data_IF_703680413756
#
_entry.id   IF_703680413756
#
_cell.length_a   1.000
_cell.length_b   1.000
_cell.length_c   1.000
_cell.angle_alpha   90.00
_cell.angle_beta   90.00
_cell.angle_gamma   90.00
#
_symmetry.space_group_name_H-M   'P 1'
#
loop_
_entity.id
_entity.type
_entity.pdbx_description
1 polymer ?
#
# COMPACT_ATOMS: atom_id res chain seq x y z
N UNK A 1 41.64 65.66 -26.08
CA UNK A 1 41.75 65.01 -27.65
C UNK A 1 41.81 63.42 -27.62
N UNK A 2 41.05 62.85 -28.44
CA UNK A 2 40.58 61.65 -29.15
C UNK A 2 41.39 60.80 -28.82
N UNK A 3 40.89 59.54 -29.17
CA UNK A 3 41.43 58.18 -29.00
C UNK A 3 41.69 57.01 -28.38
N UNK A 4 41.96 55.82 -28.36
CA UNK A 4 41.20 54.99 -29.34
C UNK A 4 40.80 53.22 -28.23
N UNK A 5 40.09 52.96 -29.15
CA UNK A 5 39.87 51.16 -28.66
C UNK A 5 40.78 50.26 -29.14
N UNK A 6 41.19 49.08 -28.18
CA UNK A 6 41.74 48.06 -28.77
C UNK A 6 41.01 46.92 -28.41
N UNK A 7 40.32 46.18 -29.06
CA UNK A 7 39.84 44.53 -28.41
C UNK A 7 41.34 43.74 -28.95
N UNK A 8 41.37 43.22 -27.47
CA UNK A 8 42.64 41.62 -27.30
C UNK A 8 41.35 40.32 -27.74
N UNK A 9 41.60 39.64 -28.32
CA UNK A 9 41.20 38.30 -28.59
C UNK A 9 41.68 37.66 -27.31
N UNK A 10 41.01 37.06 -26.71
CA UNK A 10 41.63 35.76 -25.59
C UNK A 10 41.60 34.38 -26.48
N UNK A 11 42.56 33.73 -27.25
CA UNK A 11 42.60 32.31 -27.33
C UNK A 11 42.35 31.69 -26.11
N UNK A 12 40.91 31.19 -26.35
CA UNK A 12 40.88 29.96 -24.97
C UNK A 12 42.02 28.90 -25.41
N UNK A 13 42.23 28.56 -25.14
CA UNK A 13 43.04 27.00 -24.91
C UNK A 13 41.84 26.18 -24.30
N UNK A 14 41.33 25.04 -25.45
CA UNK A 14 40.65 23.99 -25.36
C UNK A 14 41.59 22.90 -24.46
N UNK A 15 40.93 22.69 -23.07
CA UNK A 15 41.58 21.69 -22.32
C UNK A 15 40.91 20.34 -22.69
N UNK A 16 42.22 19.29 -23.44
CA UNK A 16 41.42 17.76 -23.77
C UNK A 16 40.66 17.14 -23.04
N UNK A 17 39.41 17.23 -23.69
CA UNK A 17 38.34 16.97 -23.21
C UNK A 17 38.33 15.32 -21.99
N UNK A 18 38.79 15.57 -20.35
CA UNK A 18 38.07 14.41 -19.69
C UNK A 18 36.74 14.38 -19.72
N UNK A 19 36.30 12.93 -20.23
CA UNK A 19 34.76 12.98 -19.96
C UNK A 19 34.49 12.73 -18.35
N UNK A 20 33.99 14.13 -18.21
CA UNK A 20 33.22 14.15 -16.76
C UNK A 20 32.85 13.05 -16.58
N UNK A 21 32.92 11.86 -15.96
CA UNK A 21 32.77 10.95 -15.07
C UNK A 21 31.30 11.40 -14.77
N UNK A 22 30.18 11.28 -14.85
CA UNK A 22 29.14 11.85 -14.26
C UNK A 22 28.64 10.33 -12.98
N UNK A 23 28.64 11.25 -12.03
CA UNK A 23 29.06 10.19 -10.41
C UNK A 23 27.69 9.44 -11.29
N UNK A 24 27.88 8.03 -11.03
CA UNK A 24 26.92 6.98 -11.42
C UNK A 24 26.02 6.82 -9.89
N UNK A 25 25.35 7.07 -10.28
CA UNK A 25 24.02 7.25 -9.33
C UNK A 25 23.81 6.16 -8.77
N UNK A 26 23.58 5.68 -7.22
CA UNK A 26 23.41 4.83 -7.01
C UNK A 26 22.33 3.90 -7.44
N UNK A 27 22.84 2.33 -7.04
CA UNK A 27 21.39 1.39 -7.33
C UNK A 27 20.66 1.73 -6.14
N UNK A 28 19.52 1.06 -6.05
CA UNK A 28 18.56 1.03 -5.11
C UNK A 28 18.90 0.00 -3.79
N UNK A 29 18.80 0.44 -2.59
CA UNK A 29 18.87 -0.31 -1.33
C UNK A 29 17.79 -0.76 -0.76
N UNK A 30 17.96 -2.18 -0.91
CA UNK A 30 16.76 -2.12 0.30
C UNK A 30 16.76 -3.61 0.80
N UNK A 31 15.99 -4.29 1.65
CA UNK A 31 15.78 -5.75 2.20
C UNK A 31 14.55 -6.52 2.07
N UNK A 32 14.36 -7.71 2.63
CA UNK A 32 13.02 -8.63 2.62
C UNK A 32 12.44 -7.58 3.32
N UNK A 33 12.95 -7.39 4.24
CA UNK A 33 12.39 -6.82 6.16
C UNK A 33 11.93 -5.30 5.65
N UNK A 34 12.71 -4.34 4.84
CA UNK A 34 11.77 -3.09 4.03
C UNK A 34 10.65 -3.40 3.67
N UNK A 35 10.15 -4.26 2.93
CA UNK A 35 8.95 -4.17 2.34
C UNK A 35 7.83 -5.35 3.24
N UNK A 36 7.01 -4.01 3.49
CA UNK A 36 6.26 -4.34 4.65
C UNK A 36 4.57 -4.07 4.33
N UNK A 37 3.56 -4.77 4.92
CA UNK A 37 2.21 -3.76 4.72
C UNK A 37 2.11 -2.73 5.03
N UNK A 38 1.37 -2.28 3.82
CA UNK A 38 0.92 -0.70 3.84
C UNK A 38 0.05 0.04 5.14
N UNK A 39 -1.07 -1.35 5.28
CA UNK A 39 -1.64 -1.02 6.74
C UNK A 39 -1.09 -0.81 8.24
N UNK A 40 -0.47 -1.93 8.05
CA UNK A 40 0.24 -2.22 9.41
C UNK A 40 1.79 -1.59 9.80
N UNK A 41 2.42 -1.95 8.83
CA UNK A 41 3.95 -1.07 8.73
C UNK A 41 4.87 -1.56 9.37
N UNK A 42 4.68 -3.52 9.16
CA UNK A 42 5.28 -4.71 9.93
C UNK A 42 5.66 -4.99 8.51
N UNK A 43 7.02 -5.81 8.96
CA UNK A 43 7.74 -7.12 7.70
C UNK A 43 6.54 -7.98 7.86
N UNK A 44 6.88 -9.23 6.92
CA UNK A 44 6.47 -10.33 7.16
C UNK A 44 5.72 -11.02 6.04
N UNK A 45 4.68 -11.68 5.94
CA UNK A 45 3.75 -12.31 4.79
C UNK A 45 2.86 -11.23 4.29
N UNK A 46 2.80 -11.74 2.91
CA UNK A 46 2.28 -10.56 2.35
C UNK A 46 1.10 -11.24 1.41
N UNK A 47 0.53 -10.79 0.56
CA UNK A 47 -0.42 -11.85 -0.39
C UNK A 47 -1.01 -11.25 -1.56
N UNK A 48 -1.22 -12.03 -2.47
CA UNK A 48 -1.65 -11.20 -3.53
C UNK A 48 -2.95 -10.27 -3.28
N UNK A 49 -2.39 -9.25 -4.33
CA UNK A 49 -3.45 -8.19 -4.35
C UNK A 49 -3.21 -7.05 -2.81
N UNK A 50 -2.60 -7.38 -1.89
CA UNK A 50 -1.86 -6.81 -1.07
C UNK A 50 -1.29 -5.45 -1.35
N UNK A 51 -1.65 -4.54 -0.86
CA UNK A 51 -0.67 -2.72 -0.48
C UNK A 51 0.48 -3.26 -0.38
N UNK A 52 1.46 -3.06 -0.41
CA UNK A 52 3.18 -3.02 0.40
C UNK A 52 3.22 -1.95 0.39
N UNK A 53 4.40 -1.60 1.46
CA UNK A 53 5.48 -0.18 1.55
C UNK A 53 6.81 -1.03 1.11
N UNK A 54 7.68 -0.17 0.17
CA UNK A 54 9.13 -0.52 0.09
C UNK A 54 9.72 0.60 0.63
N UNK A 55 10.25 0.29 1.98
CA UNK A 55 10.98 1.19 2.45
C UNK A 55 12.76 0.99 1.76
N UNK A 56 13.50 2.32 1.62
CA UNK A 56 15.19 1.72 1.28
C UNK A 56 15.74 3.20 1.28
N UNK A 57 16.85 3.27 0.45
CA UNK A 57 17.49 4.13 -0.29
C UNK A 57 17.46 4.04 -1.79
N UNK A 58 17.77 5.44 -2.11
CA UNK A 58 17.73 5.70 -4.11
C UNK A 58 16.76 4.60 -4.62
N UNK A 59 15.37 4.55 -3.73
CA UNK A 59 14.67 3.76 -4.65
C UNK A 59 13.62 4.39 -5.90
N UNK A 60 14.06 5.77 -5.78
CA UNK A 60 13.52 6.83 -6.89
C UNK A 60 14.41 7.91 -6.95
N UNK A 61 14.52 8.96 -8.43
CA UNK A 61 14.97 10.33 -8.29
C UNK A 61 13.99 11.22 -8.03
N UNK A 62 13.09 11.08 -7.98
CA UNK A 62 11.58 11.33 -8.09
C UNK A 62 10.86 11.18 -6.33
N UNK A 63 9.93 12.30 -6.23
CA UNK A 63 8.53 12.14 -5.55
C UNK A 63 7.15 12.32 -6.03
N UNK A 64 6.82 11.21 -6.43
CA UNK A 64 5.48 10.94 -7.24
C UNK A 64 4.54 10.19 -6.59
N UNK A 65 3.27 10.83 -6.61
CA UNK A 65 2.12 10.22 -6.37
C UNK A 65 1.20 9.89 -7.68
N UNK A 66 0.18 8.79 -7.31
CA UNK A 66 -0.52 8.33 -8.44
C UNK A 66 -1.62 9.44 -8.58
N UNK A 67 -1.99 9.81 -9.92
CA UNK A 67 -2.69 10.39 -9.91
C UNK A 67 -4.23 9.87 -10.63
N UNK A 68 -5.30 10.88 -10.93
CA UNK A 68 -6.41 9.93 -11.54
C UNK A 68 -6.00 9.45 -13.19
N UNK A 69 -5.66 10.68 -13.57
CA UNK A 69 -4.84 10.44 -14.97
C UNK A 69 -4.00 9.22 -15.54
N UNK A 70 -3.59 8.61 -14.73
CA UNK A 70 -2.66 7.40 -14.47
C UNK A 70 -3.64 6.38 -14.89
N UNK A 71 -4.57 6.03 -14.37
CA UNK A 71 -5.25 5.18 -14.32
C UNK A 71 -6.09 5.21 -15.65
N UNK A 72 -5.44 3.94 -16.36
CA UNK A 72 -6.33 3.36 -17.46
C UNK A 72 -6.83 2.56 -17.57
N UNK A 73 -7.76 2.28 -18.51
CA UNK A 73 -8.52 1.45 -18.49
C UNK A 73 -9.51 0.70 -16.96
N UNK A 74 -9.69 1.66 -16.08
CA UNK A 74 -9.53 0.90 -14.25
C UNK A 74 -8.71 0.36 -13.84
N UNK A 75 -7.48 0.31 -14.42
CA UNK A 75 -5.95 -0.13 -13.95
C UNK A 75 -5.42 0.83 -13.38
N UNK A 76 -4.47 0.83 -11.97
CA UNK A 76 -2.95 1.22 -11.94
C UNK A 76 -2.36 1.05 -12.79
N UNK A 77 -0.85 2.28 -12.67
CA UNK A 77 -0.03 1.92 -13.87
C UNK A 77 0.99 0.91 -12.90
N UNK A 78 1.51 0.73 -14.30
CA UNK A 78 2.93 -0.50 -13.46
C UNK A 78 4.36 0.69 -13.44
N UNK A 79 3.92 2.15 -13.78
CA UNK A 79 5.51 2.68 -13.90
C UNK A 79 4.77 4.78 -13.92
N UNK A 80 5.15 5.04 -12.72
CA UNK A 80 4.53 6.78 -12.46
C UNK A 80 5.07 7.39 -13.68
N UNK A 81 4.61 8.31 -14.51
CA UNK A 81 5.45 8.99 -15.68
C UNK A 81 6.42 10.10 -14.89
N UNK A 82 7.99 10.09 -15.28
CA UNK A 82 8.73 10.60 -14.66
C UNK A 82 9.61 9.77 -14.00
N UNK A 83 9.71 8.65 -13.34
CA UNK A 83 10.17 8.25 -12.07
C UNK A 83 11.28 7.01 -12.13
N UNK A 84 10.66 6.65 -13.54
CA UNK A 84 11.43 5.36 -13.64
C UNK A 84 11.70 4.41 -13.12
N UNK A 85 10.91 4.01 -12.19
CA UNK A 85 10.80 3.11 -11.03
C UNK A 85 9.95 1.79 -11.56
N UNK A 86 10.22 0.76 -11.84
CA UNK A 86 9.80 -0.33 -11.91
C UNK A 86 9.66 -1.51 -10.57
N UNK A 87 8.51 -2.14 -10.76
CA UNK A 87 8.98 -3.02 -9.63
C UNK A 87 8.48 -4.31 -10.25
N UNK A 88 9.46 -5.50 -9.84
CA UNK A 88 8.32 -6.98 -10.48
C UNK A 88 8.69 -8.03 -9.38
N UNK A 89 7.50 -8.69 -9.26
CA UNK A 89 7.00 -9.73 -8.27
C UNK A 89 7.14 -10.82 -9.04
N UNK A 90 8.20 -12.01 -9.10
CA UNK A 90 7.89 -13.17 -9.93
C UNK A 90 8.02 -13.04 -11.27
N UNK A 91 8.62 -11.75 -11.84
CA UNK A 91 9.19 -11.09 -13.12
C UNK A 91 7.60 -10.63 -13.39
N UNK A 92 6.62 -10.36 -12.78
CA UNK A 92 5.29 -9.62 -12.76
C UNK A 92 5.15 -8.15 -12.42
N UNK A 93 4.81 -7.25 -13.44
CA UNK A 93 4.83 -5.97 -12.62
C UNK A 93 4.03 -6.13 -11.98
N UNK A 94 4.28 -4.92 -10.79
CA UNK A 94 3.62 -4.76 -9.62
C UNK A 94 3.29 -3.17 -9.97
N UNK A 95 2.15 -3.01 -9.47
CA UNK A 95 1.18 -1.71 -9.70
C UNK A 95 1.45 -0.56 -9.17
N UNK A 96 1.76 0.76 -9.00
CA UNK A 96 2.06 1.47 -8.32
C UNK A 96 1.68 2.73 -7.90
N UNK A 97 1.24 3.22 -6.87
CA UNK A 97 0.66 4.29 -6.11
C UNK A 97 1.55 5.46 -5.93
N UNK A 98 2.57 5.17 -5.05
CA UNK A 98 3.33 6.22 -4.91
C UNK A 98 5.06 5.82 -4.62
N UNK A 99 5.93 6.73 -5.12
CA UNK A 99 7.30 6.52 -5.15
C UNK A 99 8.06 7.83 -5.02
N UNK A 100 9.46 7.81 -4.20
CA UNK A 100 9.86 8.71 -3.61
C UNK A 100 11.39 8.28 -3.31
N UNK A 101 12.53 8.83 -3.03
CA UNK A 101 13.88 8.26 -2.71
C UNK A 101 13.86 7.18 -1.45
N UNK A 102 13.13 7.25 -1.19
CA UNK A 102 13.00 6.24 0.12
C UNK A 102 12.26 5.46 0.59
N UNK A 103 10.73 5.36 -0.34
CA UNK A 103 9.70 4.96 -0.13
C UNK A 103 9.25 4.44 -1.79
N UNK A 104 8.58 3.29 -1.29
CA UNK A 104 7.33 2.78 -2.69
C UNK A 104 6.19 2.33 -2.31
N UNK A 105 4.88 2.42 -2.74
CA UNK A 105 4.21 2.14 -2.23
C UNK A 105 3.33 1.46 -3.78
N UNK A 106 3.30 -0.18 -3.44
CA UNK A 106 2.81 -0.92 -4.80
C UNK A 106 1.71 -1.90 -4.19
N UNK A 107 1.52 -2.13 -5.13
CA UNK A 107 0.10 -3.03 -5.18
C UNK A 107 0.69 -4.69 -6.02
N UNK A 108 0.63 -5.67 -4.50
CA UNK A 108 1.06 -7.06 -4.75
C UNK A 108 0.14 -7.57 -5.94
N UNK A 109 0.47 -8.18 -7.37
CA UNK A 109 -0.17 -8.56 -8.39
C UNK A 109 -1.07 -9.60 -7.94
N UNK A 110 -2.44 -9.21 -8.46
CA UNK A 110 -3.22 -10.00 -7.72
C UNK A 110 -3.44 -12.04 -8.17
N UNK A 111 -2.93 -12.11 -9.36
CA UNK A 111 -2.61 -13.10 -10.01
C UNK A 111 -1.57 -14.31 -9.74
N UNK A 112 -0.53 -13.76 -8.60
CA UNK A 112 0.34 -14.55 -7.90
C UNK A 112 -0.68 -15.72 -7.12
N UNK A 113 0.10 -16.60 -6.83
CA UNK A 113 -0.06 -17.94 -6.18
C UNK A 113 0.93 -17.82 -4.85
N UNK A 114 0.17 -18.10 -3.84
CA UNK A 114 0.84 -18.31 -2.63
C UNK A 114 1.81 -19.35 -2.57
N UNK A 115 3.34 -18.54 -1.67
CA UNK A 115 4.65 -19.77 -1.91
C UNK A 115 5.84 -18.37 -1.69
N UNK A 116 6.86 -18.65 -2.12
CA UNK A 116 8.21 -17.82 -2.12
C UNK A 116 8.28 -16.98 -3.69
N UNK A 117 8.27 -15.45 -3.38
CA UNK A 117 7.98 -14.33 -4.55
C UNK A 117 9.35 -13.78 -4.57
N UNK A 118 10.21 -13.22 -5.38
CA UNK A 118 10.84 -12.49 -5.89
C UNK A 118 10.50 -11.40 -5.90
N UNK A 119 10.80 -10.31 -5.31
CA UNK A 119 10.79 -8.95 -5.64
C UNK A 119 12.06 -8.39 -6.33
N UNK A 120 12.17 -7.49 -7.28
CA UNK A 120 12.95 -6.83 -7.39
C UNK A 120 12.79 -5.14 -7.96
N UNK A 121 12.94 -4.10 -7.37
CA UNK A 121 12.88 -3.03 -8.28
C UNK A 121 13.92 -2.35 -8.99
N UNK A 122 13.31 -1.58 -10.26
CA UNK A 122 14.69 -0.72 -11.30
C UNK A 122 14.15 0.30 -11.03
N UNK A 123 15.53 1.58 -11.25
CA UNK A 123 15.12 2.73 -11.33
C UNK A 123 16.17 3.12 -12.67
N UNK A 124 15.28 3.78 -13.65
CA UNK A 124 15.97 4.29 -14.99
C UNK A 124 16.94 3.10 -15.57
N UNK A 125 16.97 1.61 -15.32
CA UNK A 125 16.87 0.68 -15.75
C UNK A 125 18.05 0.23 -15.05
N UNK A 126 18.83 0.71 -13.78
CA UNK A 126 19.49 0.54 -12.66
C UNK A 126 18.48 -0.82 -12.02
N UNK A 127 18.91 -1.64 -11.29
CA UNK A 127 18.15 -2.58 -10.76
C UNK A 127 19.14 -2.29 -9.36
N UNK A 128 17.95 -2.89 -7.84
CA UNK A 128 18.82 -3.14 -6.92
C UNK A 128 18.66 -4.50 -6.49
N UNK A 129 18.65 -5.11 -5.60
CA UNK A 129 18.89 -6.44 -5.06
C UNK A 129 17.44 -7.05 -4.95
N UNK A 130 17.50 -8.73 -5.66
CA UNK A 130 16.63 -9.50 -5.36
C UNK A 130 16.15 -9.84 -4.13
N UNK A 131 15.23 -9.34 -3.94
CA UNK A 131 14.47 -9.89 -2.37
C UNK A 131 13.20 -11.21 -2.24
N UNK A 132 13.59 -11.87 -1.31
CA UNK A 132 12.97 -12.88 -1.53
C UNK A 132 11.66 -12.25 -0.54
N UNK A 133 10.03 -12.49 -0.84
CA UNK A 133 9.68 -12.02 0.16
C UNK A 133 8.29 -13.87 0.42
N UNK A 134 7.30 -13.41 1.05
CA UNK A 134 6.89 -15.00 1.30
C UNK A 134 5.29 -14.56 1.45
N UNK A 135 4.38 -15.14 0.47
CA UNK A 135 3.49 -14.58 -0.09
C UNK A 135 2.23 -16.00 0.64
N UNK A 136 1.41 -15.25 1.75
CA UNK A 136 0.26 -15.84 1.91
C UNK A 136 -0.89 -16.36 1.14
N UNK A 137 -1.67 -17.14 1.51
CA UNK A 137 -3.06 -16.67 0.73
C UNK A 137 -4.10 -15.72 1.29
N UNK A 138 -3.58 -14.87 2.66
CA UNK A 138 -3.84 -13.99 3.24
C UNK A 138 -2.83 -13.36 3.80
N UNK A 139 -2.92 -12.25 4.03
CA UNK A 139 -1.99 -11.03 5.28
C UNK A 139 -2.95 -10.42 5.70
N UNK A 140 -3.98 -10.37 6.38
CA UNK A 140 -4.78 -9.59 6.79
C UNK A 140 -4.02 -8.48 7.78
N UNK A 141 -4.17 -6.96 7.24
CA UNK A 141 -3.51 -5.58 8.00
C UNK A 141 -4.75 -4.57 8.10
N UNK A 142 -5.39 -4.13 9.03
CA UNK A 142 -6.03 -2.81 9.43
C UNK A 142 -5.35 -1.74 9.06
N UNK A 143 -5.47 -0.66 8.01
CA UNK A 143 -5.11 0.72 8.43
C UNK A 143 -5.38 1.30 9.61
N UNK A 144 -4.41 2.35 10.26
CA UNK A 144 -4.26 3.10 10.83
C UNK A 144 -4.63 4.57 11.41
N UNK A 145 -4.53 5.18 12.04
CA UNK A 145 -4.88 6.45 12.37
C UNK A 145 -4.16 7.11 12.49
N UNK A 146 -3.51 6.47 13.95
CA UNK A 146 -2.35 7.13 14.85
C UNK A 146 -1.68 5.62 15.53
N UNK A 147 -1.52 4.53 15.02
CA UNK A 147 -0.85 3.68 15.25
C UNK A 147 -1.40 2.96 16.32
N UNK A 148 -2.18 3.38 17.20
CA UNK A 148 -3.15 2.53 18.43
C UNK A 148 -4.59 2.56 17.62
N UNK A 149 -5.25 3.20 16.98
CA UNK A 149 -6.51 3.32 16.20
C UNK A 149 -6.97 2.73 15.02
N UNK A 150 -7.51 1.84 14.80
CA UNK A 150 -7.94 1.54 13.58
C UNK A 150 -9.16 2.61 12.94
N UNK A 151 -8.19 2.75 11.36
CA UNK A 151 -9.00 3.30 10.43
C UNK A 151 -10.28 3.35 10.43
N UNK A 152 -11.53 3.80 11.06
CA UNK A 152 -12.97 3.81 10.49
C UNK A 152 -13.74 5.00 10.29
N UNK A 153 -14.29 4.84 9.30
CA UNK A 153 -15.55 5.83 8.93
C UNK A 153 -16.97 5.50 9.73
N UNK A 154 -17.83 6.42 9.91
CA UNK A 154 -19.31 6.19 9.69
C UNK A 154 -19.35 5.82 8.48
N UNK A 155 -20.42 4.78 7.92
CA UNK A 155 -21.14 4.32 6.68
C UNK A 155 -22.12 5.58 6.36
N UNK A 156 -22.63 6.22 7.62
CA UNK A 156 -23.91 7.08 7.39
C UNK A 156 -22.84 8.95 7.66
N UNK A 157 -22.62 9.35 6.44
CA UNK A 157 -21.54 10.39 6.47
C UNK A 157 -20.07 10.20 6.36
N UNK A 158 -19.43 8.95 6.49
CA UNK A 158 -18.02 9.06 5.86
C UNK A 158 -17.57 9.72 7.09
N UNK A 159 -17.82 10.03 8.12
CA UNK A 159 -17.14 10.72 9.45
C UNK A 159 -16.14 9.98 9.86
N UNK A 160 -14.76 10.15 10.44
CA UNK A 160 -14.15 9.50 11.11
C UNK A 160 -14.12 9.26 12.21
N UNK A 161 -13.78 7.87 12.98
CA UNK A 161 -14.49 7.37 14.30
C UNK A 161 -12.16 7.86 14.72
N UNK A 162 -13.19 8.45 15.89
CA UNK A 162 -12.08 8.65 16.66
C UNK A 162 -12.14 8.13 18.26
N UNK A 163 -10.88 8.79 19.31
CA UNK A 163 -11.55 8.96 20.59
C UNK A 163 -12.32 9.86 21.03
N UNK A 164 -12.54 11.03 20.33
CA UNK A 164 -13.00 12.57 20.85
C UNK A 164 -14.70 11.89 19.87
N UNK A 165 -14.67 11.20 18.70
CA UNK A 165 -15.99 11.24 18.16
C UNK A 165 -15.91 9.73 18.43
N UNK A 166 -15.85 8.41 18.83
CA UNK A 166 -16.22 6.99 19.39
C UNK A 166 -17.74 6.58 18.30
N UNK A 167 -17.06 5.47 17.74
CA UNK A 167 -18.25 4.63 17.21
C UNK A 167 -19.42 4.27 18.38
N UNK A 168 -20.74 4.62 17.98
CA UNK A 168 -22.22 4.18 18.24
C UNK A 168 -22.03 2.74 18.17
N UNK A 169 -22.45 2.02 19.48
CA UNK A 169 -23.19 0.70 19.90
C UNK A 169 -24.62 0.95 18.66
N UNK A 170 -24.53 -0.44 18.37
CA UNK A 170 -25.53 -0.56 17.46
C UNK A 170 -25.42 -0.15 15.80
N UNK A 171 -24.59 1.19 15.45
CA UNK A 171 -24.14 1.75 14.26
C UNK A 171 -23.22 1.03 13.34
N UNK A 172 -22.79 1.10 11.96
CA UNK A 172 -22.26 0.67 11.03
C UNK A 172 -21.35 1.64 10.72
N UNK A 173 -19.95 0.52 10.84
CA UNK A 173 -18.76 1.67 10.82
C UNK A 173 -17.86 0.69 9.58
N UNK A 174 -17.35 1.32 8.42
CA UNK A 174 -16.45 1.20 7.59
C UNK A 174 -15.21 1.03 7.75
N UNK A 175 -14.31 -0.13 8.41
CA UNK A 175 -13.18 -0.70 8.38
C UNK A 175 -11.78 -0.56 7.02
N UNK A 176 -11.14 -0.04 7.26
CA UNK A 176 -10.22 -0.22 5.66
C UNK A 176 -8.78 -1.04 6.14
N UNK A 177 -9.01 -1.98 5.07
CA UNK A 177 -7.58 -3.25 5.23
C UNK A 177 -7.14 -3.40 3.87
N UNK A 178 -5.99 -4.11 3.91
CA UNK A 178 -5.17 -4.80 2.66
C UNK A 178 -4.78 -6.42 3.24
N UNK A 179 -4.88 -6.87 2.37
CA UNK A 179 -4.21 -8.66 2.33
C UNK A 179 -5.24 -9.25 2.54
N UNK A 180 -6.54 -8.78 2.78
CA UNK A 180 -7.74 -10.05 3.20
C UNK A 180 -7.69 -10.84 2.36
N UNK A 181 -6.66 -11.84 0.79
CA UNK A 181 -6.84 -12.79 -0.07
C UNK A 181 -7.93 -12.33 -1.19
N UNK A 182 -8.19 -13.00 -1.60
CA UNK A 182 -8.80 -13.31 -3.19
C UNK A 182 -10.63 -12.45 -3.05
N UNK A 183 -10.98 -12.58 -4.20
CA UNK A 183 -12.45 -11.68 -3.84
C UNK A 183 -13.14 -12.94 -5.09
N UNK A 184 -14.51 -13.14 -4.88
CA UNK A 184 -15.37 -13.73 -5.98
C UNK A 184 -16.04 -12.65 -6.71
N UNK A 185 -16.31 -12.18 -7.42
CA UNK A 185 -15.17 -12.76 -8.96
C UNK A 185 -13.68 -12.28 -8.77
N UNK A 186 -12.64 -12.91 -8.65
CA UNK A 186 -11.56 -12.68 -8.92
C UNK A 186 -11.27 -11.38 -9.96
N UNK A 187 -10.34 -10.26 -9.16
CA UNK A 187 -9.91 -9.42 -9.90
C UNK A 187 -8.56 -9.24 -10.68
N UNK A 188 -8.50 -8.57 -11.78
CA UNK A 188 -7.23 -8.40 -12.39
C UNK A 188 -6.35 -7.65 -11.69
N UNK A 189 -4.71 -7.76 -11.71
CA UNK A 189 -3.50 -7.07 -11.58
C UNK A 189 -3.92 -5.58 -11.48
N UNK A 190 -3.67 -4.62 -10.19
CA UNK A 190 -4.17 -3.76 -10.34
C UNK A 190 -5.24 -2.66 -10.76
N UNK A 191 -6.51 -3.83 -10.94
CA UNK A 191 -7.73 -3.40 -11.04
C UNK A 191 -8.51 -2.64 -9.86
N UNK A 192 -8.76 -1.57 -10.32
CA UNK A 192 -9.48 -0.53 -9.71
C UNK A 192 -11.06 -1.00 -9.35
N UNK A 193 -11.31 -1.59 -7.99
CA UNK A 193 -12.81 -2.85 -8.29
C UNK A 193 -13.84 -1.24 -8.28
N UNK A 194 -14.78 -1.42 -9.94
CA UNK A 194 -15.86 -0.90 -10.18
C UNK A 194 -17.14 -0.64 -8.99
N UNK A 195 -17.22 -1.45 -8.04
CA UNK A 195 -18.40 -2.20 -7.56
C UNK A 195 -17.65 -2.93 -5.93
N UNK A 196 -18.50 -2.84 -5.10
CA UNK A 196 -18.37 -3.60 -3.99
C UNK A 196 -18.20 -5.09 -4.50
N UNK A 197 -16.99 -5.99 -4.00
CA UNK A 197 -16.94 -7.15 -4.80
C UNK A 197 -16.52 -7.92 -3.47
N UNK A 198 -16.93 -8.73 -2.98
CA UNK A 198 -16.68 -9.42 -2.03
C UNK A 198 -15.92 -10.34 -1.81
N UNK A 199 -15.29 -10.84 -0.40
CA UNK A 199 -14.22 -12.02 -0.40
C UNK A 199 -14.88 -13.41 -0.69
N UNK A 200 -13.88 -13.82 -1.21
CA UNK A 200 -14.37 -15.55 -1.79
C UNK A 200 -14.27 -16.38 -0.36
N UNK A 201 -15.42 -16.77 -0.30
CA UNK A 201 -16.07 -17.75 0.86
C UNK A 201 -14.72 -18.70 1.29
N UNK A 202 -13.87 -18.87 0.52
CA UNK A 202 -13.12 -20.23 0.87
C UNK A 202 -12.17 -19.26 2.11
N UNK A 203 -11.67 -18.33 1.76
CA UNK A 203 -11.29 -17.32 2.57
C UNK A 203 -11.33 -17.09 4.20
N UNK A 204 -12.81 -17.52 4.97
CA UNK A 204 -13.49 -18.00 6.03
C UNK A 204 -13.00 -16.85 7.15
N UNK A 205 -13.20 -15.36 6.32
CA UNK A 205 -13.16 -14.52 7.02
C UNK A 205 -13.82 -13.95 8.07
N UNK A 206 -13.15 -13.47 9.12
CA UNK A 206 -13.91 -13.35 10.44
C UNK A 206 -13.67 -11.72 10.96
N UNK A 207 -14.14 -11.03 12.01
CA UNK A 207 -13.66 -10.19 12.84
C UNK A 207 -13.77 -10.81 14.34
N UNK A 208 -13.02 -9.85 15.41
CA UNK A 208 -12.42 -10.36 16.47
C UNK A 208 -12.56 -9.21 17.12
N UNK A 209 -13.85 -8.82 18.78
CA UNK A 209 -13.41 -7.70 19.24
C UNK A 209 -12.89 -8.49 20.69
N UNK A 210 -11.73 -7.78 21.24
CA UNK A 210 -11.28 -8.74 22.56
C UNK A 210 -11.04 -9.96 22.29
N UNK A 211 -10.75 -10.82 21.59
CA UNK A 211 -10.58 -11.89 21.48
C UNK A 211 -11.73 -12.77 21.00
N UNK A 212 -13.48 -12.14 21.09
CA UNK A 212 -14.53 -12.41 21.10
C UNK A 212 -14.98 -12.13 19.67
N UNK A 213 -14.75 -13.86 18.36
CA UNK A 213 -15.70 -13.57 17.27
C UNK A 213 -16.68 -12.79 17.41
N UNK A 214 -16.75 -12.13 16.55
CA UNK A 214 -17.91 -11.43 15.90
C UNK A 214 -18.78 -12.34 15.01
N UNK A 215 -20.74 -12.51 15.48
CA UNK A 215 -21.23 -13.03 14.34
C UNK A 215 -21.71 -12.47 12.92
N UNK A 216 -21.55 -13.19 12.23
CA UNK A 216 -21.59 -12.66 11.18
C UNK A 216 -22.30 -11.57 10.15
N UNK A 217 -23.99 -11.91 10.87
CA UNK A 217 -24.92 -10.50 10.80
C UNK A 217 -23.98 -9.43 11.66
N UNK A 218 -23.34 -9.17 12.28
CA UNK A 218 -21.87 -8.08 12.65
C UNK A 218 -21.46 -7.82 11.69
N UNK A 219 -21.11 -8.56 10.15
CA UNK A 219 -20.26 -7.87 9.19
C UNK A 219 -21.20 -7.75 8.05
N UNK A 220 -22.13 -6.79 7.61
CA UNK A 220 -22.49 -7.22 6.84
C UNK A 220 -22.20 -7.23 5.30
N UNK A 221 -20.84 -6.53 5.32
CA UNK A 221 -20.01 -7.02 4.37
C UNK A 221 -18.20 -6.83 4.46
N UNK A 222 -17.69 -7.34 3.78
CA UNK A 222 -16.35 -7.54 3.58
C UNK A 222 -15.80 -7.73 2.09
N UNK A 223 -14.86 -7.00 1.83
CA UNK A 223 -14.24 -7.12 -0.09
C UNK A 223 -13.73 -5.85 -0.25
N UNK A 224 -13.60 -6.19 -1.95
CA UNK A 224 -12.59 -4.32 -2.02
C UNK A 224 -13.24 -3.60 -2.14
N UNK A 225 -13.09 -2.21 -1.77
CA UNK A 225 -13.47 -0.67 -1.46
C UNK A 225 -13.76 -0.47 -3.51
N UNK A 226 -14.91 -0.09 -3.52
CA UNK A 226 -15.05 0.39 -4.95
C UNK A 226 -14.36 1.57 -4.72
N UNK A 227 -13.63 2.02 -6.04
CA UNK A 227 -12.47 3.51 -6.49
C UNK A 227 -10.93 2.69 -5.99
N UNK A 228 -10.93 1.94 -5.52
CA UNK A 228 -9.56 1.18 -5.26
C UNK A 228 -8.56 0.09 -5.77
N UNK A 229 -7.80 0.18 -5.67
CA UNK A 229 -7.21 -1.58 -6.13
C UNK A 229 -6.59 -2.24 -5.11
N UNK A 230 -6.56 -3.23 -4.55
CA UNK A 230 -6.31 -3.78 -3.28
C UNK A 230 -6.57 -3.33 -1.78
N UNK A 231 -7.52 -2.11 -1.68
CA UNK A 231 -8.16 -1.37 -1.09
C UNK A 231 -9.55 -2.46 -0.62
N UNK A 232 -9.48 -3.00 1.01
CA UNK A 232 -10.81 -3.74 1.09
C UNK A 232 -11.29 -2.92 2.50
N UNK A 233 -12.67 -2.86 2.55
CA UNK A 233 -13.70 -2.33 3.33
C UNK A 233 -14.19 -3.87 4.00
N UNK A 234 -14.87 -3.54 5.20
CA UNK A 234 -15.26 -4.21 5.73
C UNK A 234 -16.30 -3.49 7.07
N UNK A 235 -17.60 -3.51 6.61
CA UNK A 235 -18.96 -2.96 6.99
C UNK A 235 -18.97 -4.05 8.80
N UNK A 236 -18.69 -3.06 9.77
CA UNK A 236 -19.05 -3.88 11.48
C UNK A 236 -20.48 -3.05 12.14
N UNK A 237 -21.12 -3.82 11.84
CA UNK A 237 -22.24 -3.60 13.49
C UNK A 237 -21.28 -3.32 14.12
N UNK A 238 -21.52 -2.41 14.83
CA UNK A 238 -20.49 -2.59 16.29
C UNK A 238 -22.18 -3.21 17.78
N UNK A 239 -21.21 -4.08 18.09
CA UNK A 239 -21.95 -4.70 19.39
C UNK A 239 -22.30 -3.82 20.49
N UNK A 240 -23.73 -3.97 21.35
CA UNK A 240 -24.07 -2.80 22.34
C UNK A 240 -23.41 -3.27 23.80
N UNK A 241 -22.67 -4.25 23.83
CA UNK A 241 -22.32 -4.50 24.72
C UNK A 241 -20.62 -4.70 24.68
N UNK A 242 -19.92 -3.52 24.44
CA UNK A 242 -18.22 -3.50 24.37
C UNK A 242 -17.91 -2.70 25.23
N UNK A 243 -16.75 -2.73 25.73
CA UNK A 243 -15.87 -2.09 25.82
C UNK A 243 -15.15 -0.66 25.26
N UNK A 244 -14.82 0.60 26.02
CA UNK A 244 -14.85 1.37 24.82
C UNK A 244 -13.61 1.52 23.63
N UNK A 245 -12.84 0.49 24.09
CA UNK A 245 -11.62 0.44 23.19
C UNK A 245 -11.24 -1.01 22.84
N UNK A 246 -11.80 -1.72 22.46
CA UNK A 246 -11.87 -3.45 22.07
C UNK A 246 -11.02 -3.08 21.29
N UNK A 247 -10.04 -4.44 21.34
CA UNK A 247 -9.20 -4.55 20.38
C UNK A 247 -9.59 -5.18 19.38
N UNK A 248 -9.48 -4.43 17.79
CA UNK A 248 -9.84 -5.42 16.84
C UNK A 248 -8.56 -6.23 15.63
N UNK A 249 -9.46 -7.53 15.86
CA UNK A 249 -8.55 -8.36 14.69
C UNK A 249 -9.27 -8.97 13.77
N UNK A 250 -8.50 -8.88 12.50
CA UNK A 250 -9.36 -9.42 11.55
C UNK A 250 -8.02 -10.82 11.20
N UNK A 251 -9.28 -11.79 10.75
CA UNK A 251 -9.17 -13.27 10.22
C UNK A 251 -9.13 -13.67 9.16
N UNK A 252 -8.19 -14.01 8.04
CA UNK A 252 -8.76 -14.66 6.74
C UNK A 252 -7.59 -15.53 6.12
N UNK A 253 -8.05 -16.53 5.47
CA UNK A 253 -7.24 -18.28 5.39
C UNK A 253 -6.20 -18.26 6.25
N UNK A 254 -6.93 -18.37 7.36
CA UNK A 254 -6.45 -18.76 8.86
C UNK A 254 -4.90 -17.67 9.58
N UNK A 255 -4.82 -16.60 8.60
CA UNK A 255 -3.93 -15.82 9.07
C UNK A 255 -4.18 -14.69 9.85
N UNK A 256 -4.37 -14.22 10.79
CA UNK A 256 -4.77 -13.00 12.07
C UNK A 256 -3.90 -11.66 11.17
N UNK A 257 -4.78 -10.96 11.49
CA UNK A 257 -3.51 -9.24 11.80
C UNK A 257 -3.34 -9.18 12.35
N UNK A 258 -2.32 -8.41 12.75
CA UNK A 258 -1.42 -7.72 13.81
C UNK A 258 -2.92 -7.31 14.97
N UNK A 259 -1.76 -7.80 16.60
CA UNK A 259 -2.42 -6.67 17.38
C UNK A 259 -1.83 -5.74 17.81
N UNK A 260 -2.92 -5.26 19.13
CA UNK A 260 -2.56 -3.65 19.38
C UNK A 260 -3.43 -2.41 18.60
N UNK A 261 -4.59 -3.10 17.82
CA UNK A 261 -5.20 -1.39 17.24
C UNK A 261 -6.46 -2.04 18.21
N UNK A 262 -7.12 -1.10 18.71
CA UNK A 262 -8.71 -0.65 19.16
C UNK A 262 -9.67 -0.05 18.14
N UNK A 263 -10.81 -0.39 18.27
CA UNK A 263 -11.95 0.79 17.57
C UNK A 263 -12.82 1.23 18.69
N UNK A 264 -12.64 2.84 18.78
CA UNK A 264 -13.19 3.26 19.87
C UNK A 264 -14.28 3.49 19.58
N UNK A 265 -15.33 3.18 20.75
CA UNK A 265 -17.02 3.11 21.20
C UNK A 265 -17.04 3.44 22.28
N UNK A 266 -18.07 4.15 21.95
CA UNK A 266 -18.66 5.57 23.05
C UNK A 266 -19.11 4.50 24.14
N UNK A 267 -19.73 4.66 25.15
CA UNK A 267 -20.81 4.25 26.31
C UNK A 267 -21.96 4.22 26.36
N UNK A 268 -22.86 3.92 26.07
CA UNK A 268 -24.23 3.52 26.34
C UNK A 268 -24.53 5.05 27.53
#
# INVERSE_FOLDING_TARGET
MIAAWALAAAVVFARPGGAEQQPSRPAPAYTAASVVNAASHQPGALAPNTIATLYGEELSYVTRALRAEDVRDGVLPTLLAGSGVRVLVNNIPAHLYYVSPRQVNLLIPANLTPGAAELRLTVDGRAGPAVLLRLDAAAPAVFQLDGRTVLAVRVDGGELVTPDTPARPGEIVTLYATGLGQTSPPVRPGEVARSATALDPAAGFRVYLDGKEQPAANVPYAGLAPGFAGLYQVNLRVPEDLESAPELRMVAAGQWSPAGLSLPVGRR
#
